data_IF_447366457152
#
_entry.id   IF_447366457152
#
_cell.length_a   1.000
_cell.length_b   1.000
_cell.length_c   1.000
_cell.angle_alpha   90.00
_cell.angle_beta   90.00
_cell.angle_gamma   90.00
#
_symmetry.space_group_name_H-M   'P 1'
#
loop_
_entity.id
_entity.type
_entity.pdbx_description
1 polymer ?
#
# COMPACT_ATOMS: atom_id res chain seq x y z
N UNK A 1 20.12 -6.54 -19.04
CA UNK A 1 19.05 -5.28 -18.68
C UNK A 1 19.37 -5.71 -16.73
N UNK A 2 20.14 -4.29 -16.50
CA UNK A 2 20.06 -4.20 -14.95
C UNK A 2 18.72 -3.64 -14.52
N UNK A 3 17.76 -4.25 -13.57
CA UNK A 3 16.63 -3.82 -13.32
C UNK A 3 17.12 -2.91 -11.73
N UNK A 4 16.33 -2.09 -11.67
CA UNK A 4 16.46 -0.88 -10.64
C UNK A 4 16.19 -1.25 -9.43
N UNK A 5 16.77 -1.03 -8.54
CA UNK A 5 17.12 -1.35 -7.19
C UNK A 5 15.69 -1.01 -6.70
N UNK A 6 14.80 -1.83 -6.58
CA UNK A 6 13.01 -1.58 -5.88
C UNK A 6 11.87 -1.77 -6.21
N UNK A 7 12.02 -2.29 -8.00
CA UNK A 7 10.59 -2.82 -8.31
C UNK A 7 10.02 -3.99 -7.58
N UNK A 8 9.98 -3.93 -6.66
CA UNK A 8 8.72 -5.17 -6.61
C UNK A 8 7.97 -5.34 -7.64
N UNK A 9 8.09 -6.55 -8.54
CA UNK A 9 6.69 -7.12 -9.54
C UNK A 9 5.49 -6.88 -9.08
N UNK A 10 4.81 -6.10 -8.46
CA UNK A 10 3.38 -6.21 -8.52
C UNK A 10 2.70 -6.58 -9.73
N UNK A 11 2.69 -8.22 -10.16
CA UNK A 11 1.86 -9.27 -11.60
C UNK A 11 0.79 -9.48 -10.69
N UNK A 12 -0.14 -8.69 -10.62
CA UNK A 12 -1.31 -8.92 -10.40
C UNK A 12 -2.41 -7.58 -10.93
N UNK A 13 -3.70 -8.38 -11.42
CA UNK A 13 -4.68 -7.41 -11.77
C UNK A 13 -4.80 -6.33 -10.75
N UNK A 14 -4.94 -5.15 -10.73
CA UNK A 14 -4.93 -3.90 -9.98
C UNK A 14 -6.74 -3.76 -10.03
N UNK A 15 -7.39 -3.27 -8.93
CA UNK A 15 -8.67 -2.64 -8.50
C UNK A 15 -8.52 -1.31 -7.79
N UNK A 16 -9.76 -0.50 -7.90
CA UNK A 16 -9.46 0.45 -7.33
C UNK A 16 -10.69 0.61 -6.13
N UNK A 17 -10.79 0.90 -5.17
CA UNK A 17 -11.37 1.04 -3.74
C UNK A 17 -11.37 2.44 -3.40
N UNK A 18 -13.04 2.58 -2.86
CA UNK A 18 -13.34 3.97 -2.12
C UNK A 18 -13.24 3.67 -1.11
N UNK A 19 -13.04 5.18 -0.21
CA UNK A 19 -12.19 4.72 0.87
C UNK A 19 -12.68 6.57 2.07
N UNK A 20 -13.47 6.39 3.14
CA UNK A 20 -13.45 7.39 3.73
C UNK A 20 -11.98 7.47 4.68
N UNK A 21 -11.22 8.11 5.19
CA UNK A 21 -10.20 8.63 5.78
C UNK A 21 -9.86 9.69 6.34
N UNK A 22 -9.34 10.32 7.12
CA UNK A 22 -9.22 11.14 7.65
C UNK A 22 -8.43 12.24 6.98
N UNK A 23 -8.92 13.55 6.80
CA UNK A 23 -7.78 14.10 5.85
C UNK A 23 -6.35 14.57 5.65
N UNK A 24 -6.09 14.48 7.42
CA UNK A 24 -4.29 14.78 8.03
C UNK A 24 -3.64 13.52 6.97
N UNK A 25 -4.31 12.21 7.51
CA UNK A 25 -4.24 11.15 7.09
C UNK A 25 -3.59 11.00 5.21
N UNK A 26 -4.73 11.53 4.81
CA UNK A 26 -4.80 11.93 3.16
C UNK A 26 -3.44 13.16 2.74
N UNK A 27 -3.67 13.95 3.31
CA UNK A 27 -2.12 15.44 3.21
C UNK A 27 -1.01 14.73 3.50
N UNK A 28 -0.77 14.01 5.05
CA UNK A 28 0.33 12.73 4.52
C UNK A 28 0.99 12.01 3.64
N UNK A 29 -0.14 11.44 3.28
CA UNK A 29 0.39 10.17 1.66
C UNK A 29 0.98 10.93 0.87
N UNK A 30 0.26 12.18 0.47
CA UNK A 30 0.33 12.94 -0.71
C UNK A 30 1.97 13.55 -0.25
N UNK A 31 2.60 14.24 0.76
CA UNK A 31 3.68 14.41 1.49
C UNK A 31 4.94 13.56 1.17
N UNK A 32 4.65 12.40 1.64
CA UNK A 32 5.16 11.02 1.70
C UNK A 32 5.42 10.66 0.26
N UNK A 33 4.50 10.69 -0.98
CA UNK A 33 4.71 10.44 -2.32
C UNK A 33 5.31 11.63 -3.22
N UNK A 34 5.48 12.85 -2.33
CA UNK A 34 5.99 13.94 -2.86
C UNK A 34 7.61 13.98 -2.64
N UNK A 35 7.91 13.25 -0.84
CA UNK A 35 9.08 13.23 -0.89
C UNK A 35 10.20 12.07 -1.26
N UNK A 36 9.62 10.92 -1.39
CA UNK A 36 10.26 9.44 -1.81
C UNK A 36 10.07 9.48 -3.42
N UNK A 37 8.89 10.26 -4.14
CA UNK A 37 9.14 9.53 -5.53
C UNK A 37 8.31 7.95 -5.51
N UNK A 38 7.83 7.82 -4.37
CA UNK A 38 7.07 6.08 -4.38
C UNK A 38 5.86 6.37 -4.47
N UNK A 39 4.40 5.93 -5.30
CA UNK A 39 3.32 5.89 -5.22
C UNK A 39 2.33 5.93 -4.03
N UNK A 40 1.55 6.70 -4.27
CA UNK A 40 0.37 6.20 -3.04
C UNK A 40 -0.20 5.11 -2.89
N UNK A 41 -0.02 4.50 -4.25
CA UNK A 41 -0.64 2.76 -4.18
C UNK A 41 0.19 2.10 -3.99
N UNK A 42 1.57 2.59 -3.94
CA UNK A 42 2.71 1.61 -3.06
C UNK A 42 2.88 1.57 -1.99
N UNK A 43 2.85 2.73 -1.36
CA UNK A 43 2.95 2.85 0.02
C UNK A 43 1.59 2.76 0.79
N UNK A 44 0.29 2.77 0.44
CA UNK A 44 -0.78 2.17 0.82
C UNK A 44 -1.04 0.53 0.95
N UNK A 45 -0.43 -0.25 -0.40
CA UNK A 45 -0.14 -1.74 -0.48
C UNK A 45 0.62 -2.29 0.22
N UNK A 46 2.34 -1.22 0.40
CA UNK A 46 3.15 -2.04 1.75
C UNK A 46 2.58 -1.61 3.22
N UNK A 47 2.24 -0.38 3.60
CA UNK A 47 1.21 -0.46 4.93
C UNK A 47 0.15 -1.60 5.33
N UNK A 48 -0.42 -2.08 4.21
CA UNK A 48 -1.73 -2.87 4.31
C UNK A 48 -1.03 -4.33 4.55
N UNK A 49 0.18 -4.81 3.39
CA UNK A 49 0.48 -5.89 3.24
C UNK A 49 1.15 -6.03 4.94
N UNK A 50 1.67 -4.82 5.94
CA UNK A 50 2.24 -5.41 6.88
C UNK A 50 1.35 -5.24 8.07
N UNK A 51 0.25 -4.28 7.68
CA UNK A 51 -1.02 -4.78 8.56
C UNK A 51 -1.73 -5.86 8.51
N UNK A 52 -2.06 -6.80 7.72
CA UNK A 52 -2.26 -7.95 7.64
C UNK A 52 -1.28 -9.05 7.78
N UNK A 53 0.14 -8.96 7.80
CA UNK A 53 1.25 -9.86 8.42
C UNK A 53 1.13 -10.00 9.77
N UNK A 54 0.56 -8.61 10.55
CA UNK A 54 0.18 -8.61 11.99
C UNK A 54 -0.52 -8.86 12.40
N UNK A 55 -1.95 -9.24 11.54
CA UNK A 55 -3.25 -8.90 12.53
C UNK A 55 -3.73 -9.96 11.44
N UNK A 56 -3.27 -11.20 11.99
CA UNK A 56 -4.07 -12.40 10.94
C UNK A 56 -5.18 -12.58 11.41
N UNK A 57 -5.82 -12.38 12.68
CA UNK A 57 -6.94 -12.10 13.42
C UNK A 57 -8.22 -11.61 12.95
N UNK A 58 -7.97 -10.68 11.70
CA UNK A 58 -8.84 -9.94 11.44
C UNK A 58 -9.46 -10.52 10.00
N UNK A 59 -8.47 -12.01 10.12
CA UNK A 59 -9.35 -12.83 8.55
C UNK A 59 -10.45 -13.78 9.43
N UNK A 60 -11.70 -14.11 8.77
CA UNK A 60 -11.91 -14.99 9.70
C UNK A 60 -11.35 -17.01 9.67
N UNK A 61 -11.48 -17.51 10.57
CA UNK A 61 -11.01 -18.97 10.96
C UNK A 61 -11.27 -19.74 9.05
N UNK A 62 -10.26 -19.97 8.48
CA UNK A 62 -10.24 -20.87 7.29
C UNK A 62 -11.75 -21.40 6.93
N UNK A 63 -11.95 -20.91 5.93
CA UNK A 63 -13.08 -21.87 4.86
C UNK A 63 -12.31 -22.74 4.23
#
# INVERSE_FOLDING_TARGET
MKLAKGETKKSGPTAKIELELEKTLIEQLQQMEGYTKISKSEIVTTALLRFISSHKDYFPPEH
#
